data_IF_357094692043
#
_entry.id   IF_357094692043
#
_cell.length_a   1.000
_cell.length_b   1.000
_cell.length_c   1.000
_cell.angle_alpha   90.00
_cell.angle_beta   90.00
_cell.angle_gamma   90.00
#
_symmetry.space_group_name_H-M   'P 1'
#
loop_
_entity.id
_entity.type
_entity.pdbx_description
1 polymer ?
#
# COMPACT_ATOMS: atom_id res chain seq x y z
N UNK A 1 13.03 -18.04 9.40
CA UNK A 1 11.91 -17.61 9.89
C UNK A 1 11.22 -18.92 10.51
N UNK A 2 10.70 -20.39 9.60
CA UNK A 2 10.09 -21.49 10.45
C UNK A 2 10.77 -22.07 11.32
N UNK A 3 12.26 -22.25 11.67
CA UNK A 3 13.02 -22.50 12.41
C UNK A 3 13.28 -22.04 13.80
N UNK A 4 12.88 -20.55 13.40
CA UNK A 4 13.30 -19.50 14.53
C UNK A 4 11.81 -19.57 15.28
N UNK A 5 10.89 -19.86 15.10
CA UNK A 5 9.53 -19.91 15.39
C UNK A 5 8.68 -18.67 15.25
N UNK A 6 9.52 -17.67 14.41
CA UNK A 6 9.02 -16.39 13.89
C UNK A 6 8.04 -16.36 12.60
N UNK A 7 7.29 -16.11 13.49
CA UNK A 7 5.53 -15.87 12.22
C UNK A 7 5.88 -15.46 11.56
N UNK A 8 5.79 -15.63 9.94
CA UNK A 8 6.50 -14.77 8.56
C UNK A 8 5.03 -13.69 8.60
N UNK A 9 6.19 -12.46 8.01
CA UNK A 9 4.94 -11.47 7.09
C UNK A 9 5.99 -11.15 5.88
N UNK A 10 4.59 -11.26 4.81
CA UNK A 10 4.66 -10.85 3.46
C UNK A 10 4.27 -9.66 3.18
N UNK A 11 4.80 -8.58 2.74
CA UNK A 11 3.85 -7.21 2.16
C UNK A 11 4.37 -6.89 1.09
N UNK A 12 3.18 -6.77 0.22
CA UNK A 12 3.40 -6.10 -1.18
C UNK A 12 2.93 -5.07 -1.24
N UNK A 13 3.32 -4.66 -2.50
CA UNK A 13 3.75 -2.82 -2.66
C UNK A 13 2.72 -2.92 -4.30
N UNK A 14 1.55 -2.89 -3.97
CA UNK A 14 0.24 -2.50 -5.20
C UNK A 14 0.34 -1.30 -6.09
N UNK A 15 -0.77 -0.82 -6.15
CA UNK A 15 -1.31 0.75 -6.34
C UNK A 15 -2.73 0.37 -6.49
N UNK A 16 -3.35 2.19 -6.19
CA UNK A 16 -4.77 2.05 -6.79
C UNK A 16 -4.89 1.72 -7.78
N UNK A 17 -4.27 1.61 -8.76
CA UNK A 17 -5.20 1.54 -10.16
C UNK A 17 -4.99 0.17 -10.37
N UNK A 18 -4.41 -0.58 -9.57
CA UNK A 18 -4.94 -2.23 -9.31
C UNK A 18 -6.32 -2.46 -9.22
N UNK A 19 -6.84 -1.88 -8.47
CA UNK A 19 -8.29 -1.51 -8.20
C UNK A 19 -9.38 -1.32 -9.37
N UNK A 20 -8.28 -0.25 -10.44
CA UNK A 20 -9.34 -0.01 -11.52
C UNK A 20 -8.69 -0.95 -12.64
N UNK A 21 -8.57 -2.23 -12.32
CA UNK A 21 -8.37 -3.20 -13.91
C UNK A 21 -8.60 -4.80 -12.99
N UNK A 22 -9.72 -5.43 -13.57
CA UNK A 22 -9.76 -6.54 -12.95
C UNK A 22 -9.55 -7.44 -11.27
N UNK A 23 -11.04 -7.61 -11.27
CA UNK A 23 -11.35 -7.96 -9.95
C UNK A 23 -10.24 -9.04 -9.09
N UNK A 24 -10.04 -8.43 -7.95
CA UNK A 24 -10.17 -8.58 -6.57
C UNK A 24 -9.25 -9.89 -6.25
N UNK A 25 -8.55 -10.58 -7.18
CA UNK A 25 -7.99 -12.30 -6.27
C UNK A 25 -6.84 -12.33 -6.45
N UNK A 26 -5.44 -10.97 -6.68
CA UNK A 26 -3.87 -11.24 -6.47
C UNK A 26 -3.63 -11.19 -4.66
N UNK A 27 -4.14 -10.70 -4.27
CA UNK A 27 -4.03 -10.64 -2.73
C UNK A 27 -4.51 -12.09 -2.49
N UNK A 28 -5.75 -12.08 -2.36
CA UNK A 28 -6.71 -13.65 -1.74
C UNK A 28 -6.36 -14.96 -2.38
N UNK A 29 -5.47 -15.12 -3.54
CA UNK A 29 -4.79 -15.95 -4.06
C UNK A 29 -3.15 -15.93 -3.28
N UNK A 30 -2.71 -15.47 -3.37
CA UNK A 30 -1.26 -15.52 -2.14
C UNK A 30 -1.79 -15.36 -0.93
N UNK A 31 -2.52 -15.37 -0.07
CA UNK A 31 -2.89 -15.58 0.92
C UNK A 31 -3.65 -16.56 1.37
N UNK A 32 -4.02 -17.12 0.58
CA UNK A 32 -4.54 -18.73 0.70
C UNK A 32 -3.46 -19.70 0.16
N UNK A 33 -2.39 -19.55 -0.33
CA UNK A 33 -1.46 -20.32 -0.58
C UNK A 33 -0.13 -19.94 0.89
N UNK A 34 -0.21 -19.01 0.95
CA UNK A 34 0.57 -18.82 2.59
C UNK A 34 0.15 -19.11 3.48
N UNK A 35 -1.49 -18.97 4.22
CA UNK A 35 -1.87 -19.50 5.29
C UNK A 35 -1.73 -20.82 5.19
N UNK A 36 -1.68 -21.53 4.51
CA UNK A 36 -0.76 -23.35 4.94
C UNK A 36 0.03 -23.68 5.81
N UNK A 37 1.13 -22.06 5.50
CA UNK A 37 2.47 -21.87 5.90
C UNK A 37 2.41 -21.26 7.28
N UNK A 38 1.30 -20.76 7.67
CA UNK A 38 1.06 -20.26 8.85
C UNK A 38 1.88 -18.32 8.51
N UNK A 39 2.01 -18.36 7.21
CA UNK A 39 2.18 -16.69 6.68
C UNK A 39 1.00 -16.09 6.37
N UNK A 40 1.58 -14.30 7.22
CA UNK A 40 0.18 -13.56 6.49
C UNK A 40 0.62 -12.71 5.69
N UNK A 41 0.02 -12.81 4.76
CA UNK A 41 -0.08 -11.76 3.33
C UNK A 41 -0.87 -10.77 3.40
N UNK A 42 -0.30 -9.64 3.38
CA UNK A 42 -0.96 -8.29 2.77
C UNK A 42 -0.44 -7.54 2.27
N UNK A 43 -1.08 -6.93 0.94
CA UNK A 43 -0.78 -5.94 -0.13
C UNK A 43 -1.19 -4.09 0.71
N UNK A 44 -0.40 -3.20 0.30
CA UNK A 44 -0.47 -2.12 0.57
C UNK A 44 -0.50 -1.12 -1.29
N UNK A 45 -1.28 -0.54 -1.25
CA UNK A 45 -1.74 -0.11 -2.39
C UNK A 45 -1.97 1.55 -2.41
N UNK A 46 -0.80 2.46 -2.20
CA UNK A 46 -0.30 4.06 -2.22
C UNK A 46 -0.98 4.39 -3.51
N UNK A 47 -1.60 5.58 -3.14
CA UNK A 47 -1.99 7.14 -4.22
C UNK A 47 -0.42 7.44 -4.75
N UNK A 48 -0.65 8.22 -6.17
CA UNK A 48 0.49 8.95 -6.23
C UNK A 48 1.35 9.96 -5.15
N UNK A 49 2.07 9.90 -4.90
CA UNK A 49 3.16 10.84 -4.04
C UNK A 49 4.67 10.78 -4.84
N UNK A 50 5.11 12.11 -4.01
CA UNK A 50 6.40 12.32 -4.78
C UNK A 50 7.47 11.44 -4.81
N UNK A 51 7.96 10.67 -5.81
CA UNK A 51 9.25 9.82 -6.30
C UNK A 51 9.36 10.10 -6.99
N UNK A 52 10.84 9.55 -7.48
CA UNK A 52 11.38 9.80 -8.66
C UNK A 52 10.45 9.31 -10.15
N UNK A 53 9.99 8.19 -9.64
CA UNK A 53 9.07 7.78 -10.96
C UNK A 53 8.05 8.63 -11.56
N UNK A 54 7.27 8.87 -10.20
CA UNK A 54 6.23 10.16 -10.58
C UNK A 54 6.46 11.56 -11.26
N UNK A 55 8.00 12.30 -10.39
CA UNK A 55 8.62 13.39 -10.62
C UNK A 55 9.15 13.45 -12.46
N UNK A 56 9.13 12.10 -13.06
CA UNK A 56 9.67 12.20 -14.26
C UNK A 56 8.27 11.61 -14.83
N UNK A 57 7.37 11.21 -14.73
CA UNK A 57 5.91 10.88 -15.49
C UNK A 57 5.13 12.56 -15.50
N UNK A 58 4.98 13.22 -14.34
CA UNK A 58 4.71 14.56 -14.03
C UNK A 58 5.70 15.62 -14.78
N UNK A 59 6.38 15.63 -15.52
CA UNK A 59 7.45 16.81 -15.27
C UNK A 59 7.92 17.60 -14.76
N UNK A 60 7.68 17.44 -12.94
CA UNK A 60 7.65 18.02 -11.70
C UNK A 60 8.40 17.56 -11.02
N UNK A 61 8.95 18.68 -9.83
CA UNK A 61 9.64 18.42 -8.50
C UNK A 61 8.59 17.64 -7.56
N UNK A 62 9.11 17.18 -6.42
CA UNK A 62 8.31 16.21 -5.63
C UNK A 62 6.86 17.19 -4.72
N UNK A 63 7.22 18.54 -4.81
CA UNK A 63 6.49 19.44 -4.47
C UNK A 63 5.19 19.70 -5.34
N UNK A 64 5.47 19.72 -6.47
CA UNK A 64 4.57 19.96 -7.76
C UNK A 64 3.90 18.29 -7.67
N UNK A 65 4.15 17.37 -7.41
CA UNK A 65 3.32 16.24 -7.23
C UNK A 65 2.51 16.16 -6.32
N UNK A 66 3.49 16.37 -4.74
CA UNK A 66 2.19 16.35 -3.65
C UNK A 66 1.14 17.52 -3.68
N UNK A 67 1.62 18.61 -4.44
CA UNK A 67 0.64 19.41 -4.51
C UNK A 67 -0.48 19.53 -5.57
N UNK A 68 -0.44 19.05 -6.63
CA UNK A 68 -1.38 18.15 -7.93
C UNK A 68 -2.30 17.36 -6.96
N UNK A 69 -1.78 16.06 -6.44
CA UNK A 69 -2.35 15.08 -5.47
C UNK A 69 -3.06 15.45 -4.61
N UNK A 70 -2.37 16.27 -3.79
CA UNK A 70 -3.16 16.54 -2.07
C UNK A 70 -4.44 17.48 -2.55
N UNK A 71 -4.74 18.07 -3.67
CA UNK A 71 -5.97 18.85 -3.79
C UNK A 71 -7.03 17.90 -4.54
N UNK A 72 -6.71 16.36 -4.78
CA UNK A 72 -7.48 15.66 -5.13
C UNK A 72 -7.43 14.32 -4.00
N UNK A 73 -7.12 14.39 -2.49
CA UNK A 73 -7.27 13.95 -1.98
C UNK A 73 -8.73 14.59 -0.98
N UNK A 74 -9.58 13.97 -0.41
CA UNK A 74 -10.44 14.25 0.70
C UNK A 74 -10.18 14.57 2.51
N UNK A 75 -8.57 14.24 2.74
CA UNK A 75 -7.99 15.02 3.58
C UNK A 75 -7.35 15.81 3.08
N UNK A 76 -7.89 17.34 3.34
CA UNK A 76 -7.09 18.28 3.18
C UNK A 76 -6.48 18.99 4.19
N UNK A 77 -5.17 19.68 3.45
CA UNK A 77 -4.24 19.55 3.89
C UNK A 77 -2.77 18.51 4.27
N UNK A 78 -3.21 17.50 3.54
CA UNK A 78 -2.22 16.28 4.08
C UNK A 78 -1.53 16.25 2.86
N UNK A 79 -0.36 16.22 2.47
CA UNK A 79 0.17 15.27 1.16
C UNK A 79 0.71 14.21 1.51
N UNK A 80 0.38 13.45 0.58
CA UNK A 80 0.84 11.93 1.03
C UNK A 80 2.03 11.72 0.71
N UNK A 81 3.14 11.25 1.58
CA UNK A 81 4.67 10.88 1.72
C UNK A 81 5.10 9.90 2.01
N UNK A 82 6.40 9.72 1.54
CA UNK A 82 6.67 8.16 1.51
C UNK A 82 6.79 7.57 2.77
N UNK A 83 6.86 8.31 3.92
CA UNK A 83 7.16 7.82 5.28
C UNK A 83 5.50 7.64 5.79
N UNK A 84 4.09 8.13 4.96
CA UNK A 84 3.08 7.44 5.24
C UNK A 84 2.74 6.02 4.99
N UNK A 85 3.56 5.86 3.74
CA UNK A 85 3.37 4.16 3.43
C UNK A 85 4.19 3.40 3.73
N UNK A 86 5.62 3.77 3.91
CA UNK A 86 6.59 3.06 4.88
C UNK A 86 5.89 2.59 6.28
N UNK A 87 4.94 3.65 7.05
CA UNK A 87 4.32 3.20 8.55
C UNK A 87 3.50 2.35 8.22
N UNK A 88 1.95 2.61 7.19
CA UNK A 88 1.28 1.24 6.93
C UNK A 88 2.15 0.03 6.36
N UNK A 89 3.27 -0.49 5.74
CA UNK A 89 3.83 -1.39 5.61
C UNK A 89 4.33 -2.05 7.06
N UNK A 90 4.86 -1.36 7.75
CA UNK A 90 5.31 -1.18 9.01
C UNK A 90 4.12 -1.98 9.81
N UNK A 91 3.27 -1.32 9.86
CA UNK A 91 1.83 -1.82 10.59
C UNK A 91 1.66 -3.51 10.36
N UNK A 92 1.57 -3.34 8.70
CA UNK A 92 1.42 -4.82 8.31
C UNK A 92 2.58 -5.92 8.56
N UNK A 93 3.66 -5.19 8.32
CA UNK A 93 4.93 -6.05 9.45
C UNK A 93 4.58 -6.25 10.29
N UNK A 94 4.48 -5.41 11.14
CA UNK A 94 4.77 -5.34 13.16
C UNK A 94 3.59 -6.86 13.60
N UNK A 95 3.40 -6.97 14.68
CA UNK A 95 2.74 -7.84 15.54
C UNK A 95 1.22 -7.63 15.73
N UNK A 96 1.04 -5.96 15.36
CA UNK A 96 -0.21 -5.11 15.71
C UNK A 96 -1.02 -5.80 15.00
N UNK A 97 -0.50 -6.32 13.82
CA UNK A 97 -1.44 -7.02 12.42
C UNK A 97 -1.66 -8.40 12.70
N UNK A 98 -1.49 -9.07 13.75
CA UNK A 98 -1.41 -10.60 14.08
C UNK A 98 -2.48 -11.59 13.76
N UNK A 99 -3.78 -10.95 13.02
CA UNK A 99 -5.08 -11.79 12.80
C UNK A 99 -5.44 -10.68 11.39
N UNK A 100 -4.47 -9.75 10.78
CA UNK A 100 -4.78 -9.19 9.49
C UNK A 100 -3.84 -9.96 8.34
N UNK A 101 -4.62 -10.67 7.43
CA UNK A 101 -4.36 -11.11 6.50
C UNK A 101 -5.04 -11.17 5.06
N UNK A 102 -4.56 -11.42 4.22
CA UNK A 102 -5.40 -11.37 2.76
C UNK A 102 -6.00 -9.60 2.50
N UNK A 103 -5.37 -8.75 2.94
CA UNK A 103 -5.65 -7.12 3.08
C UNK A 103 -5.01 -6.37 1.94
N UNK A 104 -5.67 -5.76 1.38
CA UNK A 104 -5.17 -4.63 0.58
C UNK A 104 -5.51 -3.42 1.04
N UNK A 105 -4.40 -2.72 1.89
CA UNK A 105 -4.41 -1.73 2.66
C UNK A 105 -4.24 -0.23 1.37
N UNK A 106 -5.44 0.44 1.06
CA UNK A 106 -5.05 1.35 0.39
C UNK A 106 -4.49 2.37 1.16
N UNK A 107 -3.67 3.69 0.48
CA UNK A 107 -2.53 4.77 1.45
C UNK A 107 -2.97 6.15 0.18
N UNK A 108 -4.17 6.48 -0.08
CA UNK A 108 -4.80 7.12 -0.44
C UNK A 108 -5.22 8.70 -0.45
N UNK A 109 -5.45 8.83 1.22
CA UNK A 109 -6.39 9.91 1.65
C UNK A 109 -7.44 9.72 1.19
N UNK A 110 -8.28 8.88 0.89
CA UNK A 110 -9.28 8.30 0.65
C UNK A 110 -10.07 9.28 -0.91
N UNK A 111 -8.94 9.31 -1.77
CA UNK A 111 -9.04 9.88 -3.03
C UNK A 111 -9.52 9.53 -3.87
N UNK A 112 -11.03 9.88 -4.38
CA UNK A 112 -12.09 9.57 -4.76
C UNK A 112 -11.85 9.35 -6.47
N UNK A 113 -12.07 8.69 -7.23
CA UNK A 113 -11.32 8.57 -8.77
C UNK A 113 -12.98 9.13 -8.98
N UNK A 114 -12.86 10.43 -9.98
CA UNK A 114 -13.67 10.42 -10.66
C UNK A 114 -14.00 9.54 -11.81
#
# INVERSE_FOLDING_TARGET
MVDGGVKGSIVCTASVTASKGTDEVLDYTMSKHAVLDGIRVNCVSPSVLGTPLSCAIFETDTEGVEKKFSSSSNLKGLALKVNHVADAVLFLASNESAFVSGHNLAVDGAHRPC
#
